data_IF_962893589562
#
_entry.id   IF_962893589562
#
_cell.length_a   1.000
_cell.length_b   1.000
_cell.length_c   1.000
_cell.angle_alpha   90.00
_cell.angle_beta   90.00
_cell.angle_gamma   90.00
#
_symmetry.space_group_name_H-M   'P 1'
#
loop_
_entity.id
_entity.type
_entity.pdbx_description
1 polymer ?
2 non-polymer ?
3 water ?
#
# COMPACT_ATOMS: atom_id res chain seq x y z
N UNK A 21 3.54 17.73 -2.83
CA UNK A 21 2.93 18.55 -1.78
C UNK A 21 1.43 18.29 -1.63
N UNK A 22 1.03 17.03 -1.76
CA UNK A 22 -0.38 16.65 -1.68
C UNK A 22 -0.83 16.48 -0.23
N UNK A 23 -2.12 16.23 -0.04
CA UNK A 23 -2.71 16.14 1.29
C UNK A 23 -3.01 14.70 1.71
N UNK A 24 -2.60 14.34 2.92
CA UNK A 24 -2.84 13.03 3.49
C UNK A 24 -3.86 13.14 4.63
N UNK A 25 -4.86 12.24 4.69
CA UNK A 25 -5.14 11.08 3.83
C UNK A 25 -5.52 11.45 2.40
N UNK A 26 -4.97 10.71 1.45
CA UNK A 26 -5.14 10.99 0.04
C UNK A 26 -5.91 9.85 -0.63
N UNK A 27 -6.87 10.21 -1.49
CA UNK A 27 -7.61 9.24 -2.27
C UNK A 27 -7.21 9.30 -3.73
N UNK A 28 -6.67 8.19 -4.24
CA UNK A 28 -6.31 8.10 -5.65
C UNK A 28 -7.28 7.18 -6.37
N UNK A 29 -8.18 7.76 -7.18
CA UNK A 29 -9.09 6.95 -7.99
C UNK A 29 -8.31 6.09 -8.97
N UNK A 30 -8.74 4.85 -9.14
CA UNK A 30 -8.16 3.96 -10.14
C UNK A 30 -9.25 3.63 -11.14
N UNK A 31 -9.36 4.46 -12.20
CA UNK A 31 -10.46 4.38 -13.18
C UNK A 31 -10.57 3.00 -13.82
N UNK A 32 -11.72 2.36 -13.64
CA UNK A 32 -11.95 1.03 -14.19
C UNK A 32 -11.32 -0.06 -13.35
N UNK A 33 -10.81 0.30 -12.18
CA UNK A 33 -10.21 -0.68 -11.29
C UNK A 33 -8.77 -1.02 -11.65
N UNK A 34 -8.19 -2.01 -10.96
CA UNK A 34 -6.84 -2.44 -11.27
C UNK A 34 -6.86 -3.59 -12.28
N UNK A 35 -5.75 -3.73 -12.99
CA UNK A 35 -5.62 -4.71 -14.05
C UNK A 35 -4.15 -5.14 -14.06
N UNK A 36 -3.86 -6.40 -14.41
CA UNK A 36 -2.46 -6.80 -14.52
C UNK A 36 -1.66 -5.84 -15.40
N UNK A 37 -0.40 -5.61 -15.02
CA UNK A 37 0.54 -4.69 -15.67
C UNK A 37 0.31 -3.22 -15.31
N UNK A 38 -0.65 -2.96 -14.42
CA UNK A 38 -0.82 -1.61 -13.91
C UNK A 38 0.21 -1.37 -12.81
N UNK A 39 0.91 -0.24 -12.89
CA UNK A 39 1.96 0.09 -11.93
C UNK A 39 1.61 1.36 -11.16
N UNK A 40 1.47 1.24 -9.85
CA UNK A 40 1.15 2.41 -9.04
C UNK A 40 2.41 2.87 -8.30
N UNK A 41 2.73 4.15 -8.43
CA UNK A 41 3.94 4.70 -7.81
C UNK A 41 3.60 5.78 -6.79
N UNK A 42 4.05 5.59 -5.56
CA UNK A 42 3.88 6.58 -4.51
C UNK A 42 5.24 7.12 -4.05
N UNK A 43 5.43 8.43 -4.17
CA UNK A 43 6.64 9.07 -3.69
C UNK A 43 6.33 9.93 -2.47
N UNK A 44 7.13 9.79 -1.43
CA UNK A 44 6.91 10.57 -0.23
C UNK A 44 8.10 10.58 0.69
N UNK A 45 7.93 11.21 1.85
CA UNK A 45 8.95 11.21 2.88
C UNK A 45 8.28 10.79 4.18
N UNK A 46 8.90 9.85 4.89
CA UNK A 46 8.39 9.44 6.19
C UNK A 46 8.61 10.56 7.18
N UNK A 47 7.58 10.92 7.94
CA UNK A 47 7.71 11.97 8.95
C UNK A 47 8.67 11.54 10.05
N UNK A 48 9.24 12.52 10.77
CA UNK A 48 10.04 12.17 11.95
C UNK A 48 9.15 11.56 13.02
N UNK A 49 9.68 10.59 13.76
CA UNK A 49 8.92 9.89 14.79
C UNK A 49 7.61 9.33 14.26
N UNK A 50 7.65 8.80 13.04
CA UNK A 50 6.46 8.20 12.45
C UNK A 50 6.05 6.96 13.21
N UNK A 51 4.74 6.74 13.28
CA UNK A 51 4.18 5.57 13.93
C UNK A 51 3.70 4.54 12.92
N UNK A 52 3.00 5.00 11.89
CA UNK A 52 2.45 4.08 10.89
C UNK A 52 2.16 4.72 9.54
N UNK A 53 2.13 3.88 8.51
CA UNK A 53 1.76 4.25 7.15
C UNK A 53 0.75 3.21 6.67
N UNK A 54 -0.21 3.61 5.84
CA UNK A 54 -1.15 2.64 5.29
C UNK A 54 -1.51 2.93 3.83
N UNK A 55 -1.43 1.90 2.99
CA UNK A 55 -2.03 1.94 1.67
C UNK A 55 -3.25 1.02 1.66
N UNK A 56 -4.38 1.53 1.21
CA UNK A 56 -5.61 0.75 1.20
C UNK A 56 -6.23 0.69 -0.19
N UNK A 57 -6.07 -0.45 -0.86
CA UNK A 57 -6.75 -0.69 -2.13
C UNK A 57 -8.18 -1.14 -1.83
N UNK A 58 -9.14 -0.31 -2.23
CA UNK A 58 -10.52 -0.52 -1.80
C UNK A 58 -11.46 -0.99 -2.91
N UNK A 59 -12.34 -1.92 -2.54
CA UNK A 59 -13.46 -2.33 -3.37
C UNK A 59 -14.74 -1.99 -2.61
N UNK A 60 -15.30 -0.82 -2.90
CA UNK A 60 -16.39 -0.30 -2.09
C UNK A 60 -15.94 -0.17 -0.65
N UNK A 61 -16.72 -0.72 0.28
CA UNK A 61 -16.33 -0.68 1.70
C UNK A 61 -15.25 -1.71 2.05
N UNK A 62 -15.07 -2.72 1.21
CA UNK A 62 -14.03 -3.71 1.45
C UNK A 62 -12.65 -3.16 1.13
N UNK A 63 -11.65 -3.64 1.85
CA UNK A 63 -10.26 -3.32 1.56
C UNK A 63 -9.59 -4.56 0.98
N UNK A 64 -9.34 -4.53 -0.33
CA UNK A 64 -8.76 -5.67 -1.01
C UNK A 64 -7.34 -5.93 -0.53
N UNK A 65 -6.59 -4.85 -0.37
CA UNK A 65 -5.18 -4.93 -0.02
C UNK A 65 -4.80 -3.77 0.89
N UNK A 66 -4.50 -4.12 2.13
CA UNK A 66 -4.07 -3.19 3.18
C UNK A 66 -2.57 -3.38 3.38
N UNK A 67 -1.79 -2.33 3.13
CA UNK A 67 -0.34 -2.38 3.23
C UNK A 67 0.08 -1.40 4.33
N UNK A 68 0.52 -1.94 5.46
CA UNK A 68 0.59 -1.15 6.68
C UNK A 68 1.92 -1.29 7.42
N UNK A 69 2.93 -0.49 7.02
CA UNK A 69 4.18 -0.45 7.77
C UNK A 69 3.95 0.09 9.18
N UNK A 70 4.40 -0.65 10.18
CA UNK A 70 4.30 -0.19 11.57
C UNK A 70 5.69 0.05 12.14
N UNK A 71 5.91 1.26 12.65
CA UNK A 71 7.23 1.68 13.11
C UNK A 71 7.49 1.32 14.56
N UNK A 72 6.43 1.09 15.32
CA UNK A 72 6.57 0.68 16.71
C UNK A 72 5.50 -0.30 17.13
N UNK A 73 5.70 -1.57 16.78
CA UNK A 73 4.88 -2.65 17.31
C UNK A 73 5.77 -3.50 18.20
N UNK A 74 5.52 -3.44 19.51
CA UNK A 74 6.37 -4.09 20.50
C UNK A 74 7.84 -3.76 20.29
N UNK A 75 8.11 -2.48 20.03
CA UNK A 75 9.47 -1.99 19.82
C UNK A 75 10.16 -2.70 18.65
N UNK A 76 9.38 -3.03 17.63
CA UNK A 76 9.89 -3.63 16.40
C UNK A 76 9.33 -2.88 15.20
N UNK A 77 10.05 -2.93 14.09
CA UNK A 77 9.51 -2.48 12.82
C UNK A 77 8.88 -3.67 12.12
N UNK A 78 7.67 -3.50 11.61
CA UNK A 78 7.02 -4.59 10.89
C UNK A 78 6.04 -4.05 9.84
N UNK A 79 5.91 -4.77 8.74
CA UNK A 79 4.88 -4.45 7.77
C UNK A 79 3.77 -5.48 7.86
N UNK A 80 2.54 -5.00 8.05
CA UNK A 80 1.39 -5.88 8.12
C UNK A 80 0.55 -5.74 6.86
N UNK A 81 0.20 -6.88 6.27
CA UNK A 81 -0.68 -6.91 5.10
C UNK A 81 -1.93 -7.72 5.39
N UNK A 82 -3.07 -7.23 4.93
CA UNK A 82 -4.33 -7.90 5.20
C UNK A 82 -5.43 -7.46 4.25
N UNK A 83 -6.59 -8.10 4.39
CA UNK A 83 -7.75 -7.82 3.58
C UNK A 83 -8.94 -7.65 4.51
N UNK A 84 -9.80 -6.69 4.22
CA UNK A 84 -10.98 -6.45 5.04
C UNK A 84 -12.24 -6.71 4.24
N UNK A 85 -13.03 -7.67 4.70
CA UNK A 85 -14.24 -8.08 4.00
C UNK A 85 -15.45 -8.00 4.93
N UNK A 86 -16.45 -7.22 4.53
CA UNK A 86 -17.66 -7.03 5.34
C UNK A 86 -17.33 -6.59 6.76
N UNK A 87 -16.46 -5.58 6.87
CA UNK A 87 -16.01 -4.99 8.13
C UNK A 87 -15.15 -5.91 9.01
N UNK A 88 -14.73 -7.06 8.48
CA UNK A 88 -13.87 -7.96 9.24
C UNK A 88 -12.50 -8.14 8.61
N UNK A 89 -11.45 -7.88 9.38
CA UNK A 89 -10.09 -8.15 8.92
C UNK A 89 -9.85 -9.65 8.85
N UNK A 90 -9.01 -10.07 7.91
CA UNK A 90 -8.69 -11.47 7.72
C UNK A 90 -7.38 -11.84 8.39
N UNK A 91 -6.74 -12.90 7.91
CA UNK A 91 -5.48 -13.32 8.49
C UNK A 91 -4.33 -12.44 8.00
N UNK A 92 -3.53 -11.96 8.94
CA UNK A 92 -2.46 -11.04 8.60
C UNK A 92 -1.29 -11.75 7.93
N UNK A 93 -0.63 -11.05 7.02
CA UNK A 93 0.63 -11.51 6.45
C UNK A 93 1.69 -10.49 6.82
N UNK A 94 2.76 -10.96 7.46
CA UNK A 94 3.75 -10.05 8.04
C UNK A 94 5.13 -10.18 7.38
N UNK A 95 5.72 -9.02 7.09
CA UNK A 95 7.06 -8.93 6.53
C UNK A 95 7.96 -8.13 7.47
N UNK A 96 8.98 -8.78 8.03
CA UNK A 96 9.86 -8.11 8.99
C UNK A 96 10.95 -7.27 8.31
N UNK A 97 11.20 -7.54 7.03
CA UNK A 97 12.07 -6.66 6.24
C UNK A 97 11.39 -5.30 6.12
N UNK A 98 12.06 -4.26 6.62
CA UNK A 98 11.45 -2.95 6.79
C UNK A 98 12.31 -1.87 6.16
N UNK A 99 11.98 -1.44 4.93
CA UNK A 99 12.85 -0.53 4.19
C UNK A 99 12.50 0.95 4.37
N UNK A 100 11.57 1.26 5.27
CA UNK A 100 11.24 2.64 5.56
C UNK A 100 12.05 3.14 6.75
N UNK A 101 12.41 4.42 6.73
CA UNK A 101 13.11 5.04 7.84
C UNK A 101 12.56 6.43 8.08
N UNK A 102 12.32 6.75 9.34
CA UNK A 102 11.76 8.04 9.72
C UNK A 102 12.62 9.18 9.18
N UNK A 103 11.96 10.20 8.62
CA UNK A 103 12.65 11.36 8.10
C UNK A 103 13.14 11.24 6.67
N UNK A 104 13.12 10.03 6.12
CA UNK A 104 13.75 9.78 4.82
C UNK A 104 12.76 9.60 3.67
N UNK A 105 13.15 10.04 2.46
CA UNK A 105 12.30 9.87 1.28
C UNK A 105 12.20 8.41 0.84
N UNK A 106 11.05 8.03 0.31
CA UNK A 106 10.84 6.67 -0.16
C UNK A 106 10.11 6.65 -1.50
N UNK A 107 10.20 5.51 -2.18
CA UNK A 107 9.36 5.23 -3.34
C UNK A 107 8.72 3.86 -3.16
N UNK A 108 7.39 3.82 -3.17
CA UNK A 108 6.66 2.56 -3.14
C UNK A 108 6.11 2.28 -4.52
N UNK A 109 6.42 1.11 -5.07
CA UNK A 109 5.84 0.69 -6.34
C UNK A 109 5.00 -0.55 -6.14
N UNK A 110 3.75 -0.47 -6.58
CA UNK A 110 2.86 -1.62 -6.54
C UNK A 110 2.54 -2.05 -7.96
N UNK A 111 3.02 -3.23 -8.34
CA UNK A 111 2.74 -3.77 -9.66
C UNK A 111 1.64 -4.80 -9.54
N UNK A 112 0.55 -4.59 -10.27
CA UNK A 112 -0.55 -5.54 -10.29
C UNK A 112 -0.21 -6.70 -11.22
N UNK A 113 -0.20 -7.91 -10.68
CA UNK A 113 0.04 -9.11 -11.46
C UNK A 113 -1.26 -9.92 -11.54
N UNK A 114 -1.30 -10.95 -12.40
CA UNK A 114 -2.54 -11.73 -12.45
C UNK A 114 -2.95 -12.36 -11.12
N UNK A 115 -1.99 -12.76 -10.29
CA UNK A 115 -2.33 -13.45 -9.05
C UNK A 115 -1.87 -12.72 -7.79
N UNK A 116 -1.12 -11.64 -7.97
CA UNK A 116 -0.55 -10.93 -6.83
C UNK A 116 -0.48 -9.43 -7.01
N UNK A 117 -0.50 -8.71 -5.89
CA UNK A 117 0.10 -7.38 -5.83
C UNK A 117 1.58 -7.57 -5.56
N UNK A 118 2.43 -6.94 -6.37
CA UNK A 118 3.87 -7.00 -6.16
C UNK A 118 4.37 -5.65 -5.63
N UNK A 119 4.96 -5.63 -4.43
CA UNK A 119 5.41 -4.38 -3.83
C UNK A 119 6.93 -4.27 -3.81
N UNK A 120 7.45 -3.18 -4.37
CA UNK A 120 8.86 -2.85 -4.23
C UNK A 120 9.01 -1.49 -3.56
N UNK A 121 10.04 -1.36 -2.72
CA UNK A 121 10.32 -0.09 -2.06
C UNK A 121 11.74 0.35 -2.39
N UNK A 122 11.88 1.60 -2.82
CA UNK A 122 13.16 2.15 -3.23
C UNK A 122 13.88 1.22 -4.22
N UNK A 123 13.13 0.75 -5.21
CA UNK A 123 13.63 -0.09 -6.31
C UNK A 123 14.07 -1.49 -5.89
N UNK A 124 13.72 -1.90 -4.68
CA UNK A 124 14.03 -3.25 -4.22
C UNK A 124 12.75 -4.01 -3.91
N UNK A 125 12.59 -5.19 -4.51
CA UNK A 125 11.41 -6.01 -4.25
C UNK A 125 11.25 -6.28 -2.77
N UNK A 126 10.02 -6.15 -2.28
CA UNK A 126 9.75 -6.28 -0.85
C UNK A 126 8.86 -7.47 -0.52
N UNK A 127 7.71 -7.55 -1.18
CA UNK A 127 6.77 -8.64 -0.92
C UNK A 127 5.75 -8.79 -2.05
N UNK A 128 5.05 -9.92 -2.04
CA UNK A 128 3.90 -10.09 -2.92
C UNK A 128 2.70 -10.48 -2.07
N UNK A 129 1.51 -10.08 -2.52
CA UNK A 129 0.29 -10.35 -1.77
C UNK A 129 -0.72 -10.99 -2.69
N UNK A 130 -1.04 -12.25 -2.41
CA UNK A 130 -1.97 -13.03 -3.23
C UNK A 130 -3.36 -12.42 -3.19
N UNK A 131 -3.98 -12.26 -4.36
CA UNK A 131 -5.32 -11.66 -4.46
C UNK A 131 -6.36 -12.46 -3.68
N UNK A 132 -6.98 -11.83 -2.69
CA UNK A 132 -8.09 -12.46 -1.98
C UNK A 132 -9.41 -11.92 -2.53
N UNK A 133 -9.43 -10.63 -2.83
CA UNK A 133 -10.51 -10.02 -3.60
C UNK A 133 -10.21 -10.26 -5.06
N UNK A 134 -11.06 -11.03 -5.73
CA UNK A 134 -10.70 -11.55 -7.04
C UNK A 134 -11.29 -10.78 -8.21
N UNK A 135 -12.23 -9.87 -7.94
CA UNK A 135 -12.75 -9.00 -8.99
C UNK A 135 -11.91 -7.72 -9.07
N UNK A 136 -10.79 -7.82 -9.78
CA UNK A 136 -9.79 -6.75 -9.81
C UNK A 136 -10.35 -5.43 -10.35
N UNK A 137 -11.24 -5.52 -11.33
CA UNK A 137 -11.84 -4.33 -11.93
C UNK A 137 -12.68 -3.51 -10.95
N UNK A 138 -13.04 -4.12 -9.82
CA UNK A 138 -13.87 -3.44 -8.83
C UNK A 138 -13.04 -2.79 -7.73
N UNK A 139 -11.72 -3.00 -7.79
CA UNK A 139 -10.80 -2.33 -6.88
C UNK A 139 -10.43 -0.98 -7.48
N UNK A 140 -11.22 0.04 -7.15
CA UNK A 140 -11.25 1.27 -7.93
C UNK A 140 -10.74 2.50 -7.20
N UNK A 141 -10.21 2.33 -5.99
CA UNK A 141 -9.64 3.46 -5.24
C UNK A 141 -8.45 3.01 -4.42
N UNK A 142 -7.46 3.89 -4.29
CA UNK A 142 -6.33 3.67 -3.40
C UNK A 142 -6.26 4.77 -2.35
N UNK A 143 -6.44 4.41 -1.08
CA UNK A 143 -6.30 5.36 0.00
C UNK A 143 -4.88 5.37 0.52
N UNK A 144 -4.33 6.56 0.71
CA UNK A 144 -2.97 6.72 1.23
C UNK A 144 -3.00 7.53 2.52
N UNK A 145 -2.55 6.93 3.62
CA UNK A 145 -2.66 7.61 4.91
C UNK A 145 -1.49 7.32 5.85
N UNK A 146 -1.47 8.04 6.97
CA UNK A 146 -0.46 7.83 7.98
C UNK A 146 0.58 8.93 8.03
N UNK A 147 1.73 8.61 8.60
CA UNK A 147 2.72 9.62 8.94
C UNK A 147 3.73 9.87 7.82
N UNK A 148 3.25 10.42 6.71
CA UNK A 148 4.12 10.77 5.60
C UNK A 148 3.80 12.14 5.04
N UNK A 149 4.80 12.74 4.41
CA UNK A 149 4.58 13.86 3.51
C UNK A 149 4.46 13.26 2.11
N UNK A 150 3.32 13.44 1.47
CA UNK A 150 3.08 12.85 0.16
C UNK A 150 3.58 13.74 -0.97
N UNK A 151 4.50 13.22 -1.79
CA UNK A 151 5.08 14.00 -2.88
C UNK A 151 4.30 13.80 -4.17
N UNK A 152 4.01 12.55 -4.49
CA UNK A 152 3.22 12.24 -5.67
C UNK A 152 2.64 10.84 -5.58
N UNK A 153 1.55 10.65 -6.32
CA UNK A 153 0.87 9.38 -6.41
C UNK A 153 0.28 9.27 -7.80
N UNK A 154 0.72 8.27 -8.56
CA UNK A 154 0.20 8.09 -9.90
C UNK A 154 0.22 6.63 -10.30
N UNK A 155 -0.19 6.38 -11.54
CA UNK A 155 -0.23 5.04 -12.06
C UNK A 155 0.09 5.08 -13.54
N UNK A 156 0.58 3.97 -14.06
CA UNK A 156 0.81 3.84 -15.49
C UNK A 156 0.65 2.37 -15.87
N UNK A 157 0.55 2.11 -17.17
CA UNK A 157 0.49 0.74 -17.67
C UNK A 157 1.82 0.39 -18.30
N UNK A 158 2.44 -0.68 -17.81
CA UNK A 158 3.70 -1.13 -18.38
C UNK A 158 3.49 -2.39 -19.23
X LIG B 1 -5.38 -3.76 13.19
X LIG B 1 -5.27 -2.30 12.78
X LIG B 1 -5.77 -2.08 11.41
X LIG B 1 -5.20 -2.96 10.38
X LIG B 1 -5.34 -4.42 10.78
X LIG B 1 -4.63 -5.32 9.86
X LIG B 1 -6.59 1.28 10.44
X LIG B 1 0.10 -11.33 14.98
X LIG B 1 1.30 -11.57 15.59
X LIG B 1 2.14 -12.60 15.10
X LIG B 1 -4.66 -5.82 14.89
X LIG B 1 -4.41 -4.09 14.60
X LIG B 1 -4.92 -4.71 12.16
X LIG B 1 -5.76 -6.05 15.86
X LIG B 1 -6.02 -7.49 16.04
X LIG B 1 -7.04 -7.67 17.11
X LIG B 1 -5.00 -6.60 10.19
X LIG B 1 -8.22 -7.07 16.67
X LIG B 1 -4.77 -8.26 16.36
X LIG B 1 -3.83 -2.67 10.20
X LIG B 1 -4.33 -7.99 17.74
X LIG B 1 -3.68 -7.97 15.40
X LIG B 1 -3.40 -6.51 15.29
X LIG B 1 -2.36 -6.27 14.28
X LIG B 1 -5.95 -1.45 13.69
X LIG B 1 -2.44 -8.74 15.67
X LIG B 1 -1.98 -9.77 14.88
X LIG B 1 -0.80 -10.21 15.49
X LIG B 1 -0.61 -9.42 16.59
X LIG B 1 -1.62 -8.56 16.65
X LIG B 1 -5.77 -0.66 11.01
X LIG B 1 -6.89 0.07 10.78
X LIG B 1 -5.23 1.41 10.42
X LIG B 1 -4.70 0.10 10.80
X LIG B 1 1.73 -13.38 13.97
X LIG B 1 0.55 -13.14 13.37
X LIG B 1 -0.30 -12.09 13.86
X LIG B 1 -4.47 2.67 10.07
X LIG B 1 -5.13 3.92 10.14
X LIG B 1 -4.44 5.10 9.80
X LIG B 1 -3.13 5.03 9.40
X LIG B 1 -2.48 3.80 9.33
X LIG B 1 -3.17 2.60 9.67
X LIG B 1 3.32 -12.85 15.70
X LIG B 1 -1.19 3.75 8.93
#
# INVERSE_FOLDING_TARGET
GSSHHHHHHSSGLVPRGSHMPLIVPYNLPLPGGVVPRMLITILGTVKPNANRIALDFQRGNDVAFHFNPRFNENNRRVIVCNTKLDNNWGREERQSVFPFESGKPFKIQVLVEPDHFKVAVNDAHLLQYNHRVKKLNEISKLGISGDIDLTSASYTMI
TD2 C1 C2 C3 C4 C5 C6 N9 C12 C13 C14 C11 S1 O5 O51 C51 C61 O6 O61 C41 O4 O41 C31 C21 O2 O21 N7 C8 C9 N10 N11 N71 N8 C10 C71 C15 C16 C17 C22 C23 C24 C25 C26 C27 F18 F28
#
